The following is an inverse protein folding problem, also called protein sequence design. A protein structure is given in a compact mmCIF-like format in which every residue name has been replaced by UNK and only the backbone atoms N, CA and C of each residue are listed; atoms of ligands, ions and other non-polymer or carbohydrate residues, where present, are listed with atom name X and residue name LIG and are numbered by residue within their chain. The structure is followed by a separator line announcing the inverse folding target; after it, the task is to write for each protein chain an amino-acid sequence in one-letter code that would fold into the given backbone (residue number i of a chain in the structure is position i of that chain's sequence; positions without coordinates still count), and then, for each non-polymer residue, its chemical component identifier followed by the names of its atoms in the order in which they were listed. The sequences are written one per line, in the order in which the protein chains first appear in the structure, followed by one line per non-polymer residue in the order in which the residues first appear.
data_IF_712835756366
#
_entry.id   IF_712835756366
#
_cell.length_a   1.000
_cell.length_b   1.000
_cell.length_c   1.000
_cell.angle_alpha   90.00
_cell.angle_beta   90.00
_cell.angle_gamma   90.00
#
_symmetry.space_group_name_H-M   'P 1'
#
loop_
_entity.id
_entity.type
_entity.pdbx_description
1 polymer ?
#
# COMPACT_ATOMS: atom_id res chain seq x y z
N UNK A 1 0.19 -2.35 12.30
CA UNK A 1 1.43 -2.40 11.77
C UNK A 1 1.86 -0.48 11.55
N UNK A 2 2.87 -0.59 12.07
CA UNK A 2 3.54 0.78 12.62
C UNK A 2 3.57 1.30 10.77
N UNK A 3 3.34 2.48 10.42
CA UNK A 3 3.69 3.39 8.99
C UNK A 3 5.44 2.95 8.38
N UNK A 4 6.37 3.45 9.86
CA UNK A 4 7.70 3.09 9.40
C UNK A 4 7.94 1.49 9.02
N UNK A 5 7.10 0.28 9.82
CA UNK A 5 7.25 -1.27 9.47
C UNK A 5 7.01 -0.98 7.98
N UNK A 6 5.57 -0.49 7.04
CA UNK A 6 4.89 -0.84 5.96
C UNK A 6 6.09 0.07 5.18
N UNK A 7 6.85 0.96 5.36
CA UNK A 7 7.27 1.75 4.37
C UNK A 7 8.88 0.67 3.82
N UNK A 8 9.03 -0.40 5.03
CA UNK A 8 10.38 -0.73 5.00
C UNK A 8 9.59 -2.03 4.12
N UNK A 9 8.64 -2.55 4.52
CA UNK A 9 8.35 -3.66 3.50
C UNK A 9 7.74 -3.42 2.21
N UNK A 10 7.83 -2.14 2.11
CA UNK A 10 7.28 -1.88 0.54
C UNK A 10 8.65 -1.35 -0.37
N UNK A 11 9.53 -0.86 0.52
CA UNK A 11 10.92 -0.95 0.26
C UNK A 11 11.23 -2.04 -0.48
N UNK A 12 11.04 -3.27 0.77
CA UNK A 12 11.53 -4.73 0.22
C UNK A 12 10.95 -5.41 -0.94
N UNK A 13 9.99 -4.76 -1.04
CA UNK A 13 8.84 -5.76 -2.26
C UNK A 13 9.09 -4.91 -3.90
N UNK A 14 10.22 -3.69 -3.35
CA UNK A 14 10.68 -2.77 -4.68
C UNK A 14 9.62 -1.40 -5.14
N UNK A 15 9.05 -1.29 -3.96
CA UNK A 15 8.30 -0.07 -4.46
C UNK A 15 8.82 0.86 -3.52
N UNK A 16 9.79 2.11 -4.30
CA UNK A 16 10.09 3.66 -3.81
C UNK A 16 9.01 4.13 -2.95
N UNK A 17 8.87 4.02 -1.69
CA UNK A 17 7.82 4.99 -1.21
C UNK A 17 8.55 5.75 -0.57
N UNK A 18 8.03 7.54 -0.08
CA UNK A 18 8.57 7.73 1.16
C UNK A 18 7.28 8.11 1.64
N UNK A 19 8.00 8.84 3.24
CA UNK A 19 6.73 8.50 4.39
C UNK A 19 5.49 9.57 3.95
N UNK A 20 6.40 10.64 3.28
CA UNK A 20 4.79 11.62 2.72
C UNK A 20 3.72 11.01 1.54
N UNK A 21 4.47 10.16 0.75
CA UNK A 21 4.04 9.36 -0.07
C UNK A 21 2.82 8.52 0.43
N UNK A 22 3.15 7.92 1.42
CA UNK A 22 2.46 6.90 2.47
C UNK A 22 1.12 8.00 3.07
N UNK A 23 1.68 8.57 3.72
CA UNK A 23 0.70 9.85 4.03
C UNK A 23 -0.13 10.25 3.27
N UNK A 24 0.44 10.69 2.52
CA UNK A 24 -0.98 11.35 0.91
C UNK A 24 -1.80 10.35 0.44
N UNK A 25 -1.49 8.85 0.73
CA UNK A 25 -1.84 7.48 0.43
C UNK A 25 -3.23 7.43 1.05
N UNK A 26 -2.62 7.43 2.39
CA UNK A 26 -3.72 7.26 3.67
C UNK A 26 -4.61 8.24 4.45
N UNK A 27 -4.55 9.43 3.60
CA UNK A 27 -5.23 10.65 4.00
C UNK A 27 -5.84 10.78 2.67
N UNK A 28 -6.03 10.05 1.69
CA UNK A 28 -6.80 9.85 0.41
C UNK A 28 -6.78 11.56 -0.63
N UNK A 29 -5.79 11.54 -0.28
CA UNK A 29 -5.18 13.20 -1.02
C UNK A 29 -4.14 12.44 -2.69
N UNK A 30 -3.95 11.20 -2.70
CA UNK A 30 -3.20 10.74 -4.00
C UNK A 30 -3.85 9.04 -3.62
N UNK A 31 -4.21 8.60 -5.42
CA UNK A 31 -4.59 7.49 -6.06
C UNK A 31 -3.14 6.53 -5.59
N UNK A 32 -3.47 5.63 -5.86
CA UNK A 32 -2.68 4.13 -5.96
C UNK A 32 -2.16 4.07 -6.60
N UNK A 33 -1.22 3.19 -7.42
CA UNK A 33 -0.73 2.84 -8.64
C UNK A 33 -0.97 1.42 -8.34
N UNK A 34 -1.39 1.11 -9.77
CA UNK A 34 -1.59 -0.34 -9.82
C UNK A 34 -0.41 -1.63 -9.04
N UNK A 35 0.26 -0.97 -9.53
CA UNK A 35 1.85 -1.68 -8.91
C UNK A 35 1.55 -1.64 -6.97
N UNK A 36 2.01 -0.77 -6.81
CA UNK A 36 1.69 -0.14 -5.73
C UNK A 36 0.90 -1.23 -5.17
N UNK A 37 -0.65 -1.37 -5.66
CA UNK A 37 -1.40 -1.64 -5.19
C UNK A 37 -1.54 -3.37 -4.73
N UNK A 38 -0.75 -3.76 -5.87
CA UNK A 38 -0.23 -5.58 -5.86
C UNK A 38 0.71 -5.48 -4.64
N UNK A 39 1.25 -4.88 -4.22
CA UNK A 39 2.48 -4.53 -3.17
C UNK A 39 1.57 -4.39 -1.86
N UNK A 40 0.51 -3.17 -2.09
CA UNK A 40 0.13 -3.36 -0.62
C UNK A 40 -0.81 -4.48 -0.13
N UNK A 41 -1.23 -5.33 -1.35
CA UNK A 41 -2.04 -6.73 -1.13
C UNK A 41 -1.36 -8.11 -0.65
N UNK A 42 -0.51 -7.96 -1.03
CA UNK A 42 0.97 -8.49 -0.31
C UNK A 42 1.22 -8.43 0.30
N UNK A 43 1.80 -7.39 0.99
CA UNK A 43 2.18 -6.43 2.44
C UNK A 43 0.85 -7.16 3.44
N UNK A 44 -0.10 -6.55 3.36
CA UNK A 44 -1.62 -7.12 4.43
C UNK A 44 -2.16 -8.22 4.27
N UNK A 45 -1.54 -9.19 3.07
CA UNK A 45 -2.12 -10.70 3.27
C UNK A 45 -3.19 -10.42 2.86
N UNK A 46 -3.79 -9.77 2.10
CA UNK A 46 -5.41 -9.63 1.83
C UNK A 46 -5.14 -9.65 -0.05
N UNK A 47 -6.20 -10.24 -0.66
CA UNK A 47 -6.56 -10.05 -2.19
C UNK A 47 -6.62 -8.59 -2.41
N UNK A 48 -6.18 -8.62 -3.55
CA UNK A 48 -6.53 -7.14 -4.36
C UNK A 48 -8.15 -6.52 -4.56
N UNK A 49 -8.80 -8.01 -4.45
CA UNK A 49 -10.43 -7.27 -4.47
C UNK A 49 -10.66 -6.76 -3.11
N UNK A 50 -10.54 -7.19 -1.95
CA UNK A 50 -10.23 -6.62 -1.04
C UNK A 50 -10.05 -5.39 -0.83
N UNK A 51 -9.17 -4.87 -1.21
CA UNK A 51 -8.73 -3.65 -1.03
C UNK A 51 -9.31 -2.65 -2.07
N UNK A 52 -9.57 -3.22 -2.96
CA UNK A 52 -10.78 -2.24 -4.33
C UNK A 52 -12.65 -2.58 -3.78
N UNK A 53 -13.17 -3.30 -2.33
CA UNK A 53 -14.15 -3.21 -2.36
C UNK A 53 -14.93 -4.31 -2.54
N UNK A 54 -14.23 -5.18 -3.51
CA UNK A 54 -15.42 -6.06 -4.74
C UNK A 54 -15.12 -7.29 -4.09
N UNK A 55 -14.79 -7.80 -2.51
CA UNK A 55 -15.29 -9.06 -1.90
C UNK A 55 -16.66 -8.70 -1.22
N UNK A 56 -17.54 -10.08 -1.12
CA UNK A 56 -18.74 -9.44 -0.55
C UNK A 56 -18.67 -10.02 1.10
#
# INVERSE_FOLDING_TARGET
MKQKELLAQLQVNGIDMNASGLSKLEGQIRYVTDFELVALSNILNVSVDWLLGRED
#
